data_IF_713713112668
#
_entry.id   IF_713713112668
#
_cell.length_a   1.000
_cell.length_b   1.000
_cell.length_c   1.000
_cell.angle_alpha   90.00
_cell.angle_beta   90.00
_cell.angle_gamma   90.00
#
_symmetry.space_group_name_H-M   'P 1'
#
loop_
_entity.id
_entity.type
_entity.pdbx_description
1 polymer ?
#
# COMPACT_ATOMS: atom_id res chain seq x y z
N UNK A 1 0.30 14.39 15.04
CA UNK A 1 -0.67 14.44 14.57
C UNK A 1 -0.06 13.76 12.63
N UNK A 2 0.71 14.51 12.60
CA UNK A 2 1.99 14.18 10.91
C UNK A 2 2.90 12.81 11.76
N UNK A 3 3.20 12.39 13.36
CA UNK A 3 3.71 10.88 13.47
C UNK A 3 3.16 9.69 13.24
N UNK A 4 1.82 10.05 13.60
CA UNK A 4 0.73 8.86 13.77
C UNK A 4 0.40 8.68 12.07
N UNK A 5 0.47 9.44 11.30
CA UNK A 5 0.32 9.54 9.59
C UNK A 5 1.61 8.59 8.81
N UNK A 6 2.61 9.22 9.45
CA UNK A 6 3.53 8.89 9.17
C UNK A 6 3.71 7.22 9.39
N UNK A 7 3.49 6.92 10.45
CA UNK A 7 3.76 5.69 10.82
C UNK A 7 2.96 4.58 10.33
N UNK A 8 2.13 4.97 9.83
CA UNK A 8 0.72 4.25 9.25
C UNK A 8 1.40 4.25 7.71
N UNK A 9 1.78 5.40 7.02
CA UNK A 9 2.55 4.86 5.82
C UNK A 9 3.27 3.92 5.53
N UNK A 10 4.36 3.98 6.87
CA UNK A 10 5.30 3.14 7.03
C UNK A 10 5.38 1.49 6.51
N UNK A 11 4.22 1.06 7.84
CA UNK A 11 3.10 -0.17 8.15
C UNK A 11 2.50 0.01 6.44
N UNK A 12 2.34 0.41 5.89
CA UNK A 12 1.51 0.15 4.45
C UNK A 12 2.62 -0.22 3.80
N UNK A 13 3.65 0.61 2.77
CA UNK A 13 4.76 0.68 2.68
C UNK A 13 5.24 -0.68 2.72
N UNK A 14 5.31 -1.31 4.27
CA UNK A 14 5.45 -2.69 4.86
C UNK A 14 5.16 -3.67 3.86
N UNK A 15 3.69 -3.76 4.04
CA UNK A 15 2.77 -4.37 3.58
C UNK A 15 2.86 -5.00 2.42
N UNK A 16 2.73 -3.62 1.06
CA UNK A 16 2.85 -3.48 0.04
C UNK A 16 4.35 -4.22 -0.25
N UNK A 17 5.22 -4.02 0.45
CA UNK A 17 6.77 -4.69 0.01
C UNK A 17 6.96 -6.22 0.09
N UNK A 18 6.57 -6.67 1.29
CA UNK A 18 5.81 -7.98 1.68
C UNK A 18 5.09 -8.61 0.54
N UNK A 19 4.09 -8.23 0.39
CA UNK A 19 2.70 -8.50 -1.03
C UNK A 19 3.77 -8.49 -1.94
N UNK A 20 4.39 -8.14 -2.29
CA UNK A 20 5.34 -7.90 -3.92
C UNK A 20 6.25 -9.26 -4.19
N UNK A 21 6.79 -9.13 -3.16
CA UNK A 21 8.37 -9.60 -2.51
C UNK A 21 7.68 -11.13 -2.48
N UNK A 22 6.53 -11.83 -1.81
CA UNK A 22 5.96 -12.99 -1.45
C UNK A 22 5.32 -13.12 -3.00
N UNK A 23 5.06 -12.11 -3.98
CA UNK A 23 4.64 -12.79 -5.22
C UNK A 23 4.96 -13.33 -6.08
N UNK A 24 6.54 -12.78 -5.97
CA UNK A 24 7.81 -13.24 -7.12
C UNK A 24 7.61 -12.55 -8.29
N UNK A 25 6.49 -11.35 -8.56
CA UNK A 25 6.80 -10.28 -9.53
C UNK A 25 7.87 -9.30 -9.70
N UNK A 26 8.28 -9.03 -11.04
CA UNK A 26 8.76 -8.03 -11.07
C UNK A 26 8.15 -7.09 -10.76
N UNK A 27 8.89 -5.34 -10.71
CA UNK A 27 8.39 -4.22 -10.34
C UNK A 27 7.79 -3.73 -12.12
N UNK A 28 8.59 -4.37 -13.23
CA UNK A 28 8.19 -4.07 -14.29
C UNK A 28 7.07 -4.70 -14.56
N UNK A 29 6.38 -5.75 -14.06
CA UNK A 29 5.36 -6.44 -14.74
C UNK A 29 4.26 -5.89 -14.00
N UNK A 30 4.31 -5.72 -12.34
CA UNK A 30 3.16 -4.93 -11.51
C UNK A 30 2.84 -3.45 -12.17
N UNK A 31 4.06 -2.36 -12.69
CA UNK A 31 4.00 -1.37 -13.32
C UNK A 31 2.98 -1.34 -14.71
N UNK A 32 3.32 -2.36 -15.40
CA UNK A 32 2.35 -2.76 -16.74
C UNK A 32 0.97 -2.70 -16.53
N UNK A 33 0.49 -3.72 -15.18
CA UNK A 33 -0.61 -4.48 -14.91
C UNK A 33 -1.65 -3.04 -14.47
N UNK A 34 -0.89 -2.52 -13.21
CA UNK A 34 -1.59 -1.38 -12.39
C UNK A 34 -1.27 -0.37 -12.87
N UNK A 35 -2.70 0.47 -13.17
CA UNK A 35 -2.56 1.67 -13.79
C UNK A 35 -2.35 2.68 -12.47
N UNK A 36 -1.33 3.43 -12.66
CA UNK A 36 -1.13 4.55 -11.69
C UNK A 36 0.08 4.11 -11.01
N UNK A 37 0.66 2.80 -11.12
CA UNK A 37 2.02 2.44 -10.51
C UNK A 37 3.18 2.37 -11.79
N UNK A 38 4.05 3.28 -10.86
CA UNK A 38 5.79 3.27 -11.79
C UNK A 38 6.55 2.41 -11.26
N UNK A 39 7.29 2.20 -12.17
CA UNK A 39 8.92 1.78 -11.31
C UNK A 39 9.38 2.16 -10.26
N UNK A 40 9.10 3.88 -10.78
CA UNK A 40 9.58 4.93 -9.50
C UNK A 40 9.23 5.25 -7.96
N UNK A 41 7.72 4.99 -8.55
CA UNK A 41 6.85 4.54 -7.17
C UNK A 41 7.16 3.38 -6.50
N UNK A 42 7.27 2.36 -7.18
CA UNK A 42 7.69 0.99 -6.77
C UNK A 42 9.26 1.17 -6.17
N UNK A 43 9.38 1.62 -6.27
CA UNK A 43 11.47 2.40 -5.81
C UNK A 43 11.18 2.54 -4.00
N UNK A 44 10.25 3.79 -4.74
CA UNK A 44 10.59 4.46 -2.77
C UNK A 44 9.57 4.05 -2.08
N UNK A 45 9.05 3.20 -2.37
CA UNK A 45 8.07 2.39 -1.20
C UNK A 45 8.71 1.02 -1.14
N UNK A 46 9.65 0.81 -1.66
CA UNK A 46 10.43 -0.18 -1.53
C UNK A 46 11.93 0.02 -0.25
N UNK A 47 11.57 1.29 -0.80
CA UNK A 47 12.93 1.95 -0.02
C UNK A 47 12.45 2.75 1.38
N UNK A 48 11.40 2.87 1.55
CA UNK A 48 10.70 3.66 2.93
C UNK A 48 11.04 5.21 2.26
N UNK A 49 11.31 5.45 1.14
CA UNK A 49 11.25 6.57 1.10
C UNK A 49 10.15 7.61 0.54
N UNK A 50 9.11 7.86 1.51
CA UNK A 50 7.62 7.95 1.17
C UNK A 50 7.08 9.78 1.16
N UNK A 51 8.74 10.14 1.21
CA UNK A 51 8.26 11.83 1.45
C UNK A 51 7.86 12.10 -0.21
N UNK A 52 6.45 13.16 -0.29
CA UNK A 52 5.34 13.37 -1.20
C UNK A 52 4.40 12.46 -1.82
N UNK A 53 4.55 11.27 -1.01
CA UNK A 53 3.73 10.57 -1.49
C UNK A 53 2.54 10.40 -0.19
N UNK A 54 1.12 11.12 -0.77
CA UNK A 54 0.28 10.49 0.25
C UNK A 54 -0.04 9.21 0.43
N UNK A 55 -0.94 9.26 2.26
CA UNK A 55 -1.31 7.80 2.56
C UNK A 55 -2.62 7.54 2.03
N UNK A 56 -3.28 9.12 0.31
CA UNK A 56 -4.47 7.62 -0.05
C UNK A 56 -3.98 7.29 -1.70
N UNK A 57 -2.46 7.95 -2.11
CA UNK A 57 -1.85 7.10 -3.14
C UNK A 57 -0.94 5.67 -2.64
N UNK A 58 -0.62 5.23 -1.38
CA UNK A 58 -0.43 4.04 -0.73
C UNK A 58 -1.57 3.18 -0.85
N UNK A 59 -2.73 3.84 -0.58
CA UNK A 59 -3.81 2.98 -0.45
C UNK A 59 -4.47 2.44 -1.28
N UNK A 60 -4.78 3.67 -2.50
CA UNK A 60 -4.69 2.86 -3.46
C UNK A 60 -4.10 1.89 -4.55
N UNK A 61 -2.82 2.31 -4.10
CA UNK A 61 -1.62 1.14 -4.63
C UNK A 61 -1.72 0.13 -3.84
N UNK A 62 -2.16 -0.28 -2.64
CA UNK A 62 -2.13 -1.58 -2.02
C UNK A 62 -3.37 -2.44 -2.74
N UNK A 63 -4.68 -1.63 -2.38
CA UNK A 63 -5.73 -2.14 -3.35
C UNK A 63 -5.70 -2.54 -4.35
N UNK A 64 -5.19 -2.01 -5.64
CA UNK A 64 -4.55 -2.17 -7.03
C UNK A 64 -3.68 -3.51 -6.99
N UNK A 65 -2.68 -3.95 -6.27
CA UNK A 65 -1.91 -4.56 -5.80
C UNK A 65 -2.48 -5.74 -4.97
N UNK A 66 -3.41 -5.73 -4.37
CA UNK A 66 -4.36 -6.71 -4.06
C UNK A 66 -5.31 -7.46 -5.03
N UNK A 67 -5.78 -6.81 -5.91
CA UNK A 67 -6.46 -6.93 -6.82
C UNK A 67 -5.53 -8.01 -7.50
N UNK A 68 -4.75 -7.40 -8.22
CA UNK A 68 -4.06 -8.06 -9.41
C UNK A 68 -3.07 -9.50 -8.39
N UNK A 69 -3.02 -9.73 -7.25
CA UNK A 69 -2.20 -10.72 -6.55
C UNK A 69 -3.24 -11.25 -6.41
N UNK A 70 -4.38 -11.08 -5.95
CA UNK A 70 -5.63 -12.48 -5.10
C UNK A 70 -6.81 -12.55 -6.43
N UNK A 71 -6.95 -13.63 -6.72
CA UNK A 71 -7.93 -13.94 -7.40
C UNK A 71 -9.28 -13.69 -7.39
N UNK A 72 -9.36 -13.19 -5.48
CA UNK A 72 -10.34 -12.77 -5.37
C UNK A 72 -10.27 -11.10 -4.93
N UNK A 73 -10.45 -9.82 -5.03
CA UNK A 73 -10.26 -8.60 -4.28
C UNK A 73 -10.31 -8.76 -3.07
N UNK A 74 -9.62 -8.99 -1.64
CA UNK A 74 -10.43 -8.79 -0.62
C UNK A 74 -10.83 -7.28 -0.29
N UNK A 75 -12.25 -7.82 0.75
CA UNK A 75 -12.52 -6.33 0.68
C UNK A 75 -12.04 -5.77 2.18
N UNK A 76 -10.99 -4.80 1.92
CA UNK A 76 -10.30 -3.48 2.87
C UNK A 76 -11.58 -2.78 3.04
N UNK A 77 -11.42 -2.26 4.31
CA UNK A 77 -11.89 -1.47 5.29
C UNK A 77 -11.18 -0.10 6.00
N UNK A 78 -11.23 0.44 5.65
CA UNK A 78 -10.07 1.73 6.91
C UNK A 78 -11.09 2.42 7.20
N UNK A 79 -11.19 2.22 8.71
CA UNK A 79 -11.28 2.80 9.89
C UNK A 79 -10.36 3.79 10.31
N UNK A 80 -10.30 5.03 10.11
CA UNK A 80 -9.97 6.52 11.03
C UNK A 80 -10.55 6.83 12.27
N UNK A 81 -9.92 6.52 13.42
CA UNK A 81 -10.46 7.19 14.60
C UNK A 81 -9.81 7.95 14.79
N UNK A 82 -10.58 9.57 14.55
CA UNK A 82 -9.58 10.53 14.94
C UNK A 82 -9.18 11.01 16.57
N UNK A 83 -10.60 10.62 17.28
CA UNK A 83 -11.07 10.84 18.92
C UNK A 83 -9.36 10.11 19.44
N UNK A 84 -8.94 8.63 18.94
CA UNK A 84 -7.78 8.16 19.47
C UNK A 84 -6.91 7.96 18.54
N UNK A 85 -6.73 8.67 17.97
CA UNK A 85 -5.52 8.65 16.82
C UNK A 85 -5.04 7.37 16.70
N UNK A 86 -6.26 6.50 15.60
CA UNK A 86 -5.96 4.92 15.30
C UNK A 86 -6.66 4.88 13.96
N UNK A 87 -5.76 4.60 13.00
CA UNK A 87 -5.92 3.65 11.91
C UNK A 87 -6.24 2.54 11.64
N UNK A 88 -7.16 1.71 11.54
CA UNK A 88 -7.22 0.28 11.51
C UNK A 88 -7.52 -0.12 9.97
N UNK A 89 -6.47 -0.99 9.19
CA UNK A 89 -6.77 -1.65 8.34
C UNK A 89 -7.57 -2.90 8.71
N UNK A 90 -8.70 -3.21 7.95
CA UNK A 90 -9.95 -4.51 8.22
C UNK A 90 -9.60 -5.34 6.87
N UNK A 91 -8.77 -6.38 6.67
CA UNK A 91 -9.09 -6.96 5.28
C UNK A 91 -10.03 -7.86 5.89
N UNK A 92 -10.85 -8.52 5.02
CA UNK A 92 -12.22 -9.41 5.42
C UNK A 92 -11.73 -10.60 4.14
N UNK A 93 -11.17 -11.78 4.45
CA UNK A 93 -10.72 -12.66 3.62
C UNK A 93 -11.90 -13.95 3.25
#
# INVERSE_FOLDING_TARGET
>A
MCDLLNDFKDEMALMINTKVHSSGESFRKLSAKVDGLTPALLSKINNYNLEGITFERLLRFKIALDSFLCEKPPSISLSIDYNNKTISLLETI
#
